data_IF_173820797251
#
_entry.id   IF_173820797251
#
_cell.length_a   1.000
_cell.length_b   1.000
_cell.length_c   1.000
_cell.angle_alpha   90.00
_cell.angle_beta   90.00
_cell.angle_gamma   90.00
#
_symmetry.space_group_name_H-M   'P 1'
#
loop_
_entity.id
_entity.type
_entity.pdbx_description
1 polymer ?
#
# COMPACT_ATOMS: atom_id res chain seq x y z
N UNK A 1 -2.86 -0.45 30.56
CA UNK A 1 -4.47 -0.28 30.69
C UNK A 1 -5.47 -0.64 29.49
N UNK A 2 -6.31 -1.76 29.67
CA UNK A 2 -7.35 -2.19 29.00
C UNK A 2 -8.50 -1.50 29.17
N UNK A 3 -8.85 -0.46 28.32
CA UNK A 3 -10.06 -0.22 28.06
C UNK A 3 -11.32 -0.77 28.24
N UNK A 4 -11.91 -0.90 29.26
CA UNK A 4 -13.22 -1.68 29.25
C UNK A 4 -14.34 -1.56 28.45
N UNK A 5 -15.05 -1.97 27.64
CA UNK A 5 -16.20 -1.18 26.66
C UNK A 5 -17.01 -1.30 27.98
N UNK A 6 -17.81 -0.64 28.02
CA UNK A 6 -19.35 -0.71 28.70
C UNK A 6 -20.20 -1.59 27.82
N UNK A 7 -20.58 -2.31 29.07
CA UNK A 7 -21.33 -4.17 28.73
C UNK A 7 -22.57 -4.01 27.49
N UNK A 8 -22.95 -2.55 27.46
CA UNK A 8 -24.16 -2.22 26.27
C UNK A 8 -23.27 -1.83 25.11
N UNK A 9 -22.45 -1.89 24.92
CA UNK A 9 -21.33 -2.23 23.46
C UNK A 9 -20.91 -3.40 22.94
N UNK A 10 -20.99 -4.26 23.95
CA UNK A 10 -20.80 -5.83 23.47
C UNK A 10 -21.59 -6.28 22.54
N UNK A 11 -21.21 -6.62 21.41
CA UNK A 11 -22.15 -7.17 20.04
C UNK A 11 -22.19 -8.98 19.98
N UNK A 12 -23.66 -9.14 21.22
CA UNK A 12 -23.95 -10.52 21.54
C UNK A 12 -25.23 -11.30 20.66
N UNK A 13 -25.87 -10.63 19.95
CA UNK A 13 -26.79 -11.07 19.04
C UNK A 13 -26.79 -11.19 17.68
N UNK A 14 -27.10 -12.48 17.03
CA UNK A 14 -26.69 -13.09 15.50
C UNK A 14 -27.74 -12.64 14.34
N UNK A 15 -27.39 -12.12 13.38
CA UNK A 15 -28.53 -12.31 12.31
C UNK A 15 -28.29 -13.66 11.73
N UNK A 16 -29.06 -14.47 11.13
CA UNK A 16 -29.10 -14.99 10.30
C UNK A 16 -29.89 -15.06 8.99
N UNK A 17 -29.18 -15.26 7.93
CA UNK A 17 -29.53 -15.24 6.28
C UNK A 17 -28.77 -15.79 5.49
N UNK A 18 -30.00 -16.73 5.01
CA UNK A 18 -29.79 -17.37 3.62
C UNK A 18 -29.50 -17.25 2.31
N UNK A 19 -28.49 -17.44 1.35
CA UNK A 19 -28.20 -16.96 0.49
C UNK A 19 -27.39 -17.90 -0.97
N UNK A 20 -27.94 -17.91 -1.90
CA UNK A 20 -27.45 -18.22 -3.11
C UNK A 20 -26.01 -18.26 -3.06
N UNK A 21 -25.32 -19.82 -3.90
CA UNK A 21 -23.88 -19.39 -3.89
C UNK A 21 -23.86 -18.15 -4.61
N UNK A 22 -23.75 -17.39 -5.72
CA UNK A 22 -23.88 -16.33 -6.58
C UNK A 22 -24.00 -15.18 -5.58
N UNK A 23 -25.32 -14.65 -4.96
CA UNK A 23 -25.42 -14.08 -3.68
C UNK A 23 -24.09 -14.03 -3.08
N UNK A 24 -23.31 -15.04 -2.26
CA UNK A 24 -22.46 -15.06 -1.45
C UNK A 24 -20.78 -14.29 -2.09
N UNK A 25 -21.02 -15.01 -3.41
CA UNK A 25 -19.74 -14.69 -4.04
C UNK A 25 -19.83 -13.04 -4.03
N UNK A 26 -20.75 -12.65 -4.56
CA UNK A 26 -21.33 -10.99 -4.57
C UNK A 26 -20.79 -10.43 -3.20
N UNK A 27 -21.44 -10.66 -2.32
CA UNK A 27 -21.29 -10.30 -1.25
C UNK A 27 -19.50 -10.58 -0.18
N UNK A 28 -18.94 -11.49 -0.93
CA UNK A 28 -17.35 -11.75 -0.29
C UNK A 28 -16.98 -10.74 -1.27
N UNK A 29 -17.07 -10.83 -2.45
CA UNK A 29 -16.28 -9.88 -3.53
C UNK A 29 -16.53 -8.36 -2.95
N UNK A 30 -17.47 -7.81 -2.76
CA UNK A 30 -17.34 -6.74 -2.04
C UNK A 30 -16.67 -6.59 -0.31
N UNK A 31 -16.62 -7.42 0.24
CA UNK A 31 -16.02 -7.78 1.53
C UNK A 31 -14.16 -7.31 1.28
N UNK A 32 -14.27 -8.33 0.41
CA UNK A 32 -12.37 -8.07 -0.07
C UNK A 32 -12.15 -6.74 -0.35
N UNK A 33 -13.20 -6.31 -1.21
CA UNK A 33 -12.52 -4.87 -2.18
C UNK A 33 -12.57 -4.27 -1.10
N UNK A 34 -13.46 -3.92 -0.07
CA UNK A 34 -13.35 -2.87 0.98
C UNK A 34 -12.66 -3.73 2.15
N UNK A 35 -11.72 -4.55 2.26
CA UNK A 35 -10.87 -4.76 3.31
C UNK A 35 -11.42 -4.66 4.73
N UNK A 36 -12.47 -5.95 4.91
CA UNK A 36 -13.09 -6.10 6.29
C UNK A 36 -13.83 -7.48 5.59
N UNK A 37 -14.27 -7.28 7.06
CA UNK A 37 -15.02 -9.04 6.89
C UNK A 37 -16.50 -9.05 6.30
N UNK A 38 -16.97 -9.72 5.73
CA UNK A 38 -18.60 -10.22 5.48
C UNK A 38 -19.74 -9.57 6.66
N UNK A 39 -19.10 -9.74 7.96
CA UNK A 39 -20.27 -9.39 9.00
C UNK A 39 -19.73 -8.13 9.44
N UNK A 40 -18.71 -7.73 9.01
CA UNK A 40 -18.70 -6.30 9.04
C UNK A 40 -19.37 -5.61 8.12
N UNK A 41 -19.39 -6.13 6.76
CA UNK A 41 -20.02 -4.95 5.40
C UNK A 41 -21.16 -5.48 5.67
N UNK A 42 -21.85 -6.84 5.88
CA UNK A 42 -23.01 -6.43 6.18
C UNK A 42 -24.03 -5.55 7.18
N UNK A 43 -23.16 -5.69 7.96
CA UNK A 43 -23.71 -4.82 9.37
C UNK A 43 -23.75 -3.50 9.25
N UNK A 44 -23.00 -3.01 8.09
CA UNK A 44 -22.88 -1.57 7.74
C UNK A 44 -23.71 -0.90 6.48
N UNK A 45 -23.37 -2.00 5.64
CA UNK A 45 -24.72 -2.05 5.13
C UNK A 45 -25.92 -1.51 5.57
N UNK A 46 -26.78 -3.36 6.36
CA UNK A 46 -27.59 -2.89 7.44
C UNK A 46 -28.10 -1.54 8.43
N UNK A 47 -27.20 -1.25 8.97
CA UNK A 47 -26.89 0.27 9.21
C UNK A 47 -26.96 1.42 9.06
N UNK A 48 -26.60 1.26 7.94
CA UNK A 48 -26.69 2.57 6.71
C UNK A 48 -25.56 3.23 6.95
N UNK A 49 -24.17 3.04 6.95
CA UNK A 49 -23.31 3.56 7.49
C UNK A 49 -22.35 3.62 6.21
N UNK A 50 -21.31 4.19 5.96
CA UNK A 50 -20.55 4.54 4.94
C UNK A 50 -19.67 3.03 4.79
N UNK A 51 -19.75 2.55 3.76
CA UNK A 51 -18.27 1.53 3.48
C UNK A 51 -17.03 2.37 3.10
N UNK A 52 -16.15 2.67 3.80
CA UNK A 52 -14.91 3.36 3.79
C UNK A 52 -14.39 2.98 2.36
N UNK A 53 -13.53 4.02 1.49
CA UNK A 53 -13.38 3.52 0.43
C UNK A 53 -12.15 2.39 0.52
N UNK A 54 -11.62 1.29 -0.32
CA UNK A 54 -10.58 0.58 -0.44
C UNK A 54 -9.62 1.75 -0.02
N UNK A 55 -8.61 0.75 1.33
CA UNK A 55 -7.59 1.29 1.33
C UNK A 55 -6.96 1.41 -0.38
N UNK A 56 -5.73 2.26 -0.53
CA UNK A 56 -5.31 2.80 -1.76
C UNK A 56 -4.54 1.35 -1.57
N UNK A 57 -5.02 0.68 -3.01
CA UNK A 57 -4.69 -0.80 -3.33
C UNK A 57 -2.70 -0.01 -3.98
N UNK A 58 -2.15 -0.57 -2.93
CA UNK A 58 -0.55 -0.52 -2.98
C UNK A 58 -0.51 -1.64 -3.48
N UNK A 59 -0.18 -1.85 -5.06
CA UNK A 59 -0.04 -2.69 -5.78
C UNK A 59 1.21 -3.59 -5.69
N UNK A 60 1.33 -4.65 -5.59
CA UNK A 60 2.16 -5.54 -5.14
C UNK A 60 3.21 -5.37 -5.20
N UNK A 61 3.99 -4.96 -5.93
CA UNK A 61 5.02 -4.01 -6.70
C UNK A 61 5.68 -2.92 -5.29
N UNK A 62 4.49 -2.39 -4.50
CA UNK A 62 4.87 -1.11 -4.16
C UNK A 62 5.39 -1.31 -2.65
N UNK A 63 5.37 -2.30 -2.32
CA UNK A 63 6.03 -3.00 -0.66
C UNK A 63 7.29 -3.39 -0.70
N UNK A 64 8.01 -4.40 -1.54
CA UNK A 64 8.88 -4.51 -2.02
C UNK A 64 9.96 -3.01 -2.43
N UNK A 65 9.05 -2.23 -3.57
CA UNK A 65 9.74 -1.24 -3.84
C UNK A 65 9.80 -0.19 -2.82
N UNK A 66 9.13 0.10 -2.10
CA UNK A 66 9.08 0.85 -0.65
C UNK A 66 10.45 0.34 0.00
N UNK A 67 10.58 -1.06 0.06
CA UNK A 67 11.76 -1.02 1.14
C UNK A 67 12.79 -1.23 0.31
N UNK A 68 13.20 -1.17 -0.83
CA UNK A 68 14.66 -0.70 -1.55
C UNK A 68 14.53 1.04 -1.55
N UNK A 69 13.45 1.46 -1.99
CA UNK A 69 14.08 3.29 -1.78
C UNK A 69 14.12 3.67 0.11
N UNK A 70 13.57 3.00 0.95
CA UNK A 70 13.80 2.80 2.33
C UNK A 70 15.61 2.55 2.44
N UNK A 71 16.04 1.35 1.84
CA UNK A 71 17.52 1.21 1.68
C UNK A 71 18.38 2.27 1.03
N UNK A 72 17.92 2.54 0.05
CA UNK A 72 18.73 3.36 -0.47
C UNK A 72 18.62 4.79 0.37
N UNK A 73 17.91 5.04 0.54
CA UNK A 73 17.51 6.42 1.46
C UNK A 73 18.36 6.77 3.28
N UNK A 74 18.46 5.44 3.46
CA UNK A 74 19.62 4.74 4.46
C UNK A 74 20.84 5.31 4.02
N UNK A 75 20.95 4.51 3.13
CA UNK A 75 22.46 4.74 2.29
C UNK A 75 23.12 6.08 2.30
N UNK A 76 22.52 6.75 1.57
CA UNK A 76 22.60 8.50 1.38
C UNK A 76 22.72 9.45 2.54
N UNK A 77 21.94 8.49 3.31
CA UNK A 77 21.95 9.49 5.06
C UNK A 77 23.14 9.39 5.51
N UNK A 78 23.63 7.65 5.50
CA UNK A 78 25.12 7.37 6.00
C UNK A 78 26.34 7.97 5.47
N UNK A 79 26.39 8.16 3.86
CA UNK A 79 26.92 9.00 3.21
C UNK A 79 27.32 10.67 3.48
N UNK A 80 26.15 10.89 3.61
CA UNK A 80 25.57 11.86 3.60
C UNK A 80 26.41 12.60 5.58
N UNK A 81 26.06 11.72 6.04
CA UNK A 81 26.72 11.92 7.55
C UNK A 81 28.16 12.31 7.87
N UNK A 82 29.00 10.88 7.02
CA UNK A 82 30.39 10.98 6.97
C UNK A 82 30.64 12.15 6.34
N UNK A 83 30.08 12.54 4.79
CA UNK A 83 30.66 13.63 4.43
C UNK A 83 30.67 15.26 5.19
N UNK A 84 29.71 15.45 5.93
CA UNK A 84 29.43 16.12 7.02
C UNK A 84 30.64 16.21 8.09
N UNK A 85 30.88 14.98 8.76
CA UNK A 85 31.44 15.17 9.57
C UNK A 85 32.68 15.26 9.51
N UNK A 86 33.33 14.79 7.77
CA UNK A 86 34.49 15.39 7.83
C UNK A 86 35.19 16.82 7.30
N UNK A 87 33.98 17.49 6.95
CA UNK A 87 33.69 18.70 6.42
C UNK A 87 34.14 19.46 7.73
N UNK A 88 33.20 19.04 8.95
CA UNK A 88 33.47 19.35 10.59
C UNK A 88 34.46 19.29 10.32
N UNK A 89 35.36 18.20 10.39
CA UNK A 89 36.55 18.14 10.95
C UNK A 89 37.97 18.83 9.88
N UNK A 90 37.67 19.42 8.69
CA UNK A 90 38.03 20.31 8.03
C UNK A 90 39.37 19.00 7.18
N UNK A 91 38.55 17.51 7.09
CA UNK A 91 39.29 16.41 6.29
C UNK A 91 38.71 16.72 5.22
N UNK A 92 38.70 15.81 3.73
CA UNK A 92 38.48 16.08 2.62
C UNK A 92 37.58 15.25 2.85
N UNK A 93 36.42 14.67 2.58
CA UNK A 93 34.84 14.39 2.78
C UNK A 93 35.07 12.38 1.88
N UNK A 94 35.39 11.73 2.59
CA UNK A 94 35.79 10.31 2.23
C UNK A 94 34.99 9.74 1.34
N UNK A 95 34.25 10.22 0.33
CA UNK A 95 33.13 10.00 -0.20
C UNK A 95 33.68 9.21 -1.26
N UNK A 96 33.76 7.66 -1.42
CA UNK A 96 34.39 7.00 -2.20
C UNK A 96 33.52 6.69 -4.10
N UNK A 97 33.81 7.58 -4.86
CA UNK A 97 33.44 7.82 -6.14
C UNK A 97 32.86 6.26 -6.97
N UNK A 98 33.10 5.25 -6.13
CA UNK A 98 32.43 4.18 -6.69
C UNK A 98 31.29 3.78 -5.98
N UNK A 99 31.47 3.68 -4.65
CA UNK A 99 29.90 3.58 -3.93
C UNK A 99 28.93 4.85 -4.38
N UNK A 100 29.52 5.93 -4.82
CA UNK A 100 28.43 7.12 -5.21
C UNK A 100 27.82 6.68 -6.78
N UNK A 101 28.53 6.06 -7.48
CA UNK A 101 27.87 5.66 -8.53
C UNK A 101 27.20 3.81 -8.86
N UNK A 102 26.96 2.97 -7.83
CA UNK A 102 26.37 2.10 -7.47
C UNK A 102 24.88 2.89 -6.97
N UNK A 103 25.31 3.81 -6.18
CA UNK A 103 23.87 3.96 -5.59
C UNK A 103 23.29 4.94 -6.75
N UNK A 104 23.66 5.53 -7.76
CA UNK A 104 23.68 6.30 -8.92
C UNK A 104 23.30 5.40 -9.78
N UNK A 105 23.14 4.21 -10.06
CA UNK A 105 22.88 3.31 -10.72
C UNK A 105 21.51 2.51 -10.23
N UNK A 106 21.77 2.00 -8.99
CA UNK A 106 20.32 1.61 -8.16
C UNK A 106 19.15 2.52 -8.26
N UNK A 107 19.26 3.61 -8.39
CA UNK A 107 18.34 4.70 -8.07
C UNK A 107 18.07 5.00 -9.94
N UNK A 108 18.76 4.69 -10.99
CA UNK A 108 17.83 4.93 -12.29
C UNK A 108 17.75 3.53 -12.43
N UNK A 109 17.90 2.74 -11.91
CA UNK A 109 17.08 1.41 -12.08
C UNK A 109 15.78 1.21 -11.20
N UNK A 110 15.77 1.71 -10.12
CA UNK A 110 14.29 1.95 -9.46
C UNK A 110 13.50 3.08 -9.95
N UNK A 111 13.82 4.13 -10.99
CA UNK A 111 13.03 4.80 -11.40
C UNK A 111 12.37 4.43 -12.55
N UNK A 112 13.17 3.66 -13.71
CA UNK A 112 12.97 2.59 -15.04
C UNK A 112 11.60 2.19 -14.20
N UNK A 113 11.93 0.52 -13.38
CA UNK A 113 10.80 -0.19 -12.98
C UNK A 113 9.71 0.87 -12.54
N UNK A 114 9.75 1.62 -11.74
CA UNK A 114 8.38 2.60 -11.00
C UNK A 114 7.91 2.86 -12.52
N UNK A 115 8.40 3.63 -13.45
CA UNK A 115 8.28 4.08 -14.50
C UNK A 115 7.26 3.15 -15.42
N UNK A 116 7.61 2.10 -15.32
CA UNK A 116 7.18 0.95 -16.03
C UNK A 116 5.81 0.55 -15.64
N UNK A 117 5.42 0.79 -14.17
CA UNK A 117 4.39 0.34 -13.59
C UNK A 117 2.83 1.00 -13.96
N UNK A 118 3.50 2.61 -14.15
CA UNK A 118 2.49 3.56 -14.76
C UNK A 118 2.06 3.34 -16.01
N UNK A 119 2.48 2.96 -16.93
CA UNK A 119 2.45 2.45 -18.18
C UNK A 119 1.87 1.67 -18.41
N UNK A 120 1.83 0.63 -18.30
CA UNK A 120 0.99 -0.93 -17.94
C UNK A 120 -0.23 -0.38 -17.63
N UNK A 121 -0.71 0.50 -16.75
CA UNK A 121 -2.35 0.37 -16.44
C UNK A 121 -3.23 1.22 -17.13
N UNK A 122 -2.74 2.08 -17.89
CA UNK A 122 -3.12 2.75 -19.11
C UNK A 122 -4.40 2.30 -20.49
N UNK A 123 -3.79 0.90 -20.72
CA UNK A 123 -3.77 -0.09 -22.26
C UNK A 123 -4.98 -0.71 -22.11
N UNK A 124 -5.51 -1.06 -21.21
CA UNK A 124 -6.86 -1.86 -20.90
C UNK A 124 -7.94 -1.05 -20.72
N UNK A 125 -8.18 -0.07 -20.98
CA UNK A 125 -9.63 0.06 -21.38
C UNK A 125 -10.15 -0.24 -22.50
N UNK A 126 -10.20 -1.33 -23.55
CA UNK A 126 -11.03 -1.63 -24.92
C UNK A 126 -12.64 -1.82 -24.20
N UNK A 127 -12.78 -0.47 -24.35
CA UNK A 127 -14.53 -0.33 -24.17
C UNK A 127 -15.40 -0.48 -25.16
N UNK A 128 -15.27 -1.78 -25.96
CA UNK A 128 -16.29 -2.26 -26.74
C UNK A 128 -17.44 -2.24 -26.45
N UNK A 129 -17.99 -0.69 -26.48
CA UNK A 129 -19.67 -0.69 -26.34
C UNK A 129 -20.13 -0.15 -27.90
N UNK A 130 -21.19 -1.58 -27.76
CA UNK A 130 -22.43 -0.53 -29.27
C UNK A 130 -23.55 -0.98 -28.40
N UNK A 131 -24.61 0.11 -28.82
CA UNK A 131 -25.91 -0.07 -28.03
C UNK A 131 -26.93 -0.31 -29.38
N UNK A 132 -27.77 -1.73 -29.24
CA UNK A 132 -28.72 -1.93 -30.02
C UNK A 132 -30.03 -0.52 -29.63
#
# INVERSE_FOLDING_TARGET
MTKRSSSSLIRTKRLQARFSPIEYEMVRSKAEDASMSLAELTRRCMLLRPIPPPPPRLGRVTVATYLELSRIGNNINQLAKVANTAIKMQLPPPADPELLNELLELLRHCQREIAKTFISEEDEETDDWQPD
#
